data_IF_183149454795
#
_entry.id   IF_183149454795
#
_cell.length_a   1.000
_cell.length_b   1.000
_cell.length_c   1.000
_cell.angle_alpha   90.00
_cell.angle_beta   90.00
_cell.angle_gamma   90.00
#
_symmetry.space_group_name_H-M   'P 1'
#
loop_
_entity.id
_entity.type
_entity.pdbx_description
1 polymer ?
#
# COMPACT_ATOMS: atom_id res chain seq x y z
N UNK A 1 22.53 -30.15 -9.53
CA UNK A 1 21.47 -28.85 -9.35
C UNK A 1 21.08 -28.13 -7.91
N UNK A 2 22.06 -27.24 -7.93
CA UNK A 2 22.29 -26.30 -6.92
C UNK A 2 21.21 -25.23 -6.40
N UNK A 3 20.10 -24.71 -6.59
CA UNK A 3 18.78 -23.64 -6.75
C UNK A 3 19.71 -22.79 -5.17
N UNK A 4 20.42 -22.09 -5.26
CA UNK A 4 21.07 -21.01 -4.78
C UNK A 4 19.10 -20.43 -3.96
N UNK A 5 19.18 -20.29 -2.51
CA UNK A 5 18.24 -20.41 -1.59
C UNK A 5 17.94 -18.70 -1.80
N UNK A 6 18.95 -18.10 -1.67
CA UNK A 6 18.90 -16.61 -2.04
C UNK A 6 18.37 -16.08 -3.37
N UNK A 7 18.55 -16.44 -4.74
CA UNK A 7 17.87 -15.97 -5.82
C UNK A 7 16.31 -16.13 -6.09
N UNK A 8 15.44 -17.22 -5.13
CA UNK A 8 14.29 -17.67 -4.91
C UNK A 8 13.87 -16.94 -3.86
N UNK A 9 14.36 -16.39 -3.49
CA UNK A 9 13.87 -15.37 -1.78
C UNK A 9 13.57 -13.91 -2.64
N UNK A 10 15.01 -13.39 -3.08
CA UNK A 10 15.08 -12.39 -3.81
C UNK A 10 13.96 -11.91 -4.99
N UNK A 11 13.46 -12.84 -5.81
CA UNK A 11 12.55 -13.42 -7.05
C UNK A 11 10.85 -13.03 -5.87
N UNK A 12 11.35 -13.85 -4.74
CA UNK A 12 9.94 -13.62 -3.81
C UNK A 12 9.46 -12.12 -3.46
N UNK A 13 10.71 -11.31 -3.41
CA UNK A 13 10.84 -10.19 -2.59
C UNK A 13 10.19 -9.40 -3.82
N UNK A 14 10.89 -9.12 -4.71
CA UNK A 14 10.23 -8.46 -5.93
C UNK A 14 9.28 -8.57 -6.54
N UNK A 15 8.28 -9.63 -6.41
CA UNK A 15 7.15 -9.57 -6.43
C UNK A 15 6.13 -9.15 -5.79
N UNK A 16 6.58 -9.39 -4.25
CA UNK A 16 5.87 -8.71 -3.29
C UNK A 16 5.55 -7.15 -2.93
N UNK A 17 7.29 -6.78 -3.41
CA UNK A 17 7.29 -5.17 -3.41
C UNK A 17 6.51 -4.47 -4.65
N UNK A 18 6.07 -5.21 -5.89
CA UNK A 18 5.63 -4.86 -6.86
C UNK A 18 4.30 -4.58 -6.64
N UNK A 19 3.59 -6.04 -6.46
CA UNK A 19 2.16 -6.38 -5.65
C UNK A 19 1.59 -5.45 -4.66
N UNK A 20 2.17 -5.50 -3.74
CA UNK A 20 2.54 -3.90 -2.53
C UNK A 20 2.10 -2.53 -2.91
N UNK A 21 3.10 -2.34 -4.28
CA UNK A 21 3.07 -0.93 -4.85
C UNK A 21 1.35 -0.57 -6.07
N UNK A 22 1.21 -1.62 -6.45
CA UNK A 22 0.26 -1.92 -7.40
C UNK A 22 -1.16 -1.98 -6.35
N UNK A 23 -1.63 -2.38 -4.83
CA UNK A 23 -2.28 -2.38 -4.25
C UNK A 23 -2.32 -0.84 -3.55
N UNK A 24 -1.06 -0.11 -3.51
CA UNK A 24 -0.80 0.88 -3.14
C UNK A 24 -1.69 1.97 -4.01
N UNK A 25 -1.33 1.69 -5.51
CA UNK A 25 -1.94 2.66 -6.77
C UNK A 25 -3.54 2.60 -6.50
N UNK A 26 -3.88 1.03 -6.33
CA UNK A 26 -5.16 0.99 -6.23
C UNK A 26 -6.29 1.87 -5.47
N UNK A 27 -5.32 1.56 -3.94
CA UNK A 27 -5.97 1.72 -2.70
C UNK A 27 -6.00 3.52 -2.80
N UNK A 28 -4.89 4.38 -3.46
CA UNK A 28 -5.13 6.13 -3.55
C UNK A 28 -5.87 6.32 -4.28
N UNK A 29 -6.23 5.49 -5.24
CA UNK A 29 -7.05 5.66 -6.40
C UNK A 29 -8.62 5.79 -5.65
N UNK A 30 -8.83 4.43 -5.69
CA UNK A 30 -10.17 4.35 -4.56
C UNK A 30 -10.53 5.14 -3.89
N UNK A 31 -9.11 5.34 -2.40
CA UNK A 31 -9.73 6.09 -1.71
C UNK A 31 -9.78 7.85 -1.97
N UNK A 32 -9.62 8.41 -2.92
CA UNK A 32 -10.10 9.57 -3.69
C UNK A 32 -11.16 9.60 -4.05
N UNK A 33 -11.48 8.41 -4.70
CA UNK A 33 -12.88 8.61 -5.35
C UNK A 33 -14.02 8.33 -4.05
N UNK A 34 -13.68 7.58 -3.03
CA UNK A 34 -14.48 7.26 -2.17
C UNK A 34 -14.57 8.59 -1.14
N UNK A 35 -13.52 8.95 -0.97
CA UNK A 35 -13.73 10.87 -0.06
C UNK A 35 -14.18 11.33 -0.28
N UNK A 36 -13.84 11.29 -1.90
CA UNK A 36 -15.01 12.92 -3.11
C UNK A 36 -16.63 12.18 -2.49
N UNK A 37 -17.21 10.99 -2.94
CA UNK A 37 -18.28 10.14 -2.61
C UNK A 37 -18.57 10.76 -2.13
N UNK A 38 -18.16 10.26 -0.66
CA UNK A 38 -18.83 10.21 0.65
C UNK A 38 -18.73 12.00 0.79
N UNK A 39 -18.12 12.86 0.38
CA UNK A 39 -18.37 14.41 0.62
C UNK A 39 -19.32 14.56 0.16
N UNK A 40 -19.70 14.42 -0.92
CA UNK A 40 -20.74 14.57 -1.82
C UNK A 40 -22.41 14.05 -1.11
N UNK A 41 -22.02 12.90 -0.83
CA UNK A 41 -23.34 12.30 0.27
C UNK A 41 -23.52 12.72 1.77
N UNK A 42 -22.53 13.20 2.21
CA UNK A 42 -22.46 13.87 3.46
C UNK A 42 -23.11 15.38 3.45
N UNK A 43 -23.11 16.41 2.64
CA UNK A 43 -23.48 17.85 2.04
C UNK A 43 -24.55 17.09 1.88
N UNK A 44 -25.24 16.33 0.85
CA UNK A 44 -26.71 16.03 0.36
C UNK A 44 -27.69 15.59 1.44
N UNK A 45 -27.13 14.54 2.43
CA UNK A 45 -28.08 13.72 3.20
C UNK A 45 -27.47 13.55 4.38
N UNK A 46 -26.39 12.95 4.88
CA UNK A 46 -25.61 12.45 6.14
C UNK A 46 -24.50 11.76 6.20
N UNK A 47 -24.00 12.20 7.09
CA UNK A 47 -22.48 11.92 6.75
C UNK A 47 -22.26 10.74 7.59
N UNK A 48 -22.69 9.84 8.46
CA UNK A 48 -23.07 8.36 7.79
C UNK A 48 -23.67 7.63 6.65
N UNK A 49 -22.98 7.57 5.76
CA UNK A 49 -23.25 7.55 4.20
C UNK A 49 -22.38 6.06 3.71
N UNK A 50 -23.08 5.58 2.96
CA UNK A 50 -22.80 4.61 2.46
C UNK A 50 -21.06 4.26 2.10
N UNK A 51 -21.18 5.36 1.73
CA UNK A 51 -18.91 5.48 1.30
C UNK A 51 -18.12 5.64 2.14
N UNK A 52 -18.71 6.15 4.23
CA UNK A 52 -17.66 6.43 4.57
C UNK A 52 -16.95 5.10 5.16
N UNK A 53 -18.02 4.20 4.99
CA UNK A 53 -17.24 2.55 5.32
C UNK A 53 -15.68 2.24 4.35
N UNK A 54 -16.48 2.50 3.47
CA UNK A 54 -15.36 2.21 2.14
C UNK A 54 -13.68 3.16 2.38
N UNK A 55 -14.38 4.15 2.62
CA UNK A 55 -13.16 5.22 2.48
C UNK A 55 -12.06 4.83 3.74
N UNK A 56 -12.61 4.32 5.08
CA UNK A 56 -11.91 3.72 6.07
C UNK A 56 -11.34 2.70 5.81
N UNK A 57 -11.79 1.71 5.03
CA UNK A 57 -11.13 0.75 4.67
C UNK A 57 -10.20 0.97 3.41
N UNK A 58 -10.29 1.98 2.78
CA UNK A 58 -8.91 2.30 1.57
C UNK A 58 -7.76 3.05 2.54
N UNK A 59 -8.66 3.73 3.79
CA UNK A 59 -7.18 4.13 4.47
C UNK A 59 -6.27 3.55 5.34
N UNK A 60 -7.44 2.50 5.64
CA UNK A 60 -6.66 1.34 6.33
C UNK A 60 -5.48 0.98 5.23
N UNK A 61 -5.98 0.66 4.22
CA UNK A 61 -5.18 -0.32 3.12
C UNK A 61 -4.08 0.39 2.60
N UNK A 62 -3.86 1.77 2.91
CA UNK A 62 -2.58 2.57 2.59
C UNK A 62 -1.83 2.28 4.59
N UNK A 63 -2.31 2.43 4.87
CA UNK A 63 -1.16 2.20 6.23
C UNK A 63 -1.07 0.93 6.11
N UNK A 64 -1.79 -0.10 6.44
CA UNK A 64 -0.96 -1.01 5.89
C UNK A 64 0.41 -1.51 5.08
N UNK A 65 -0.57 -0.66 3.76
CA UNK A 65 0.93 -0.61 2.44
C UNK A 65 1.95 -0.18 2.82
N UNK A 66 1.72 0.98 3.76
CA UNK A 66 2.78 1.93 4.48
C UNK A 66 3.66 1.23 5.19
N UNK A 67 3.11 0.77 5.95
CA UNK A 67 4.13 -0.06 7.02
C UNK A 67 4.58 -1.02 6.43
N UNK A 68 4.17 -2.16 5.91
CA UNK A 68 4.93 -2.97 5.01
C UNK A 68 5.72 -2.64 4.10
N UNK A 69 5.57 -1.51 3.40
CA UNK A 69 6.71 -1.23 2.26
C UNK A 69 8.00 -0.08 3.65
N UNK A 70 7.55 -0.13 4.70
CA UNK A 70 8.45 0.42 5.35
C UNK A 70 9.32 -0.86 6.37
N UNK A 71 8.85 -2.01 6.53
CA UNK A 71 9.29 -2.94 6.88
C UNK A 71 10.33 -3.34 6.01
N UNK A 72 9.83 -3.13 4.27
CA UNK A 72 10.60 -4.43 3.47
C UNK A 72 11.83 -3.07 3.88
N UNK A 73 12.10 -1.90 3.62
CA UNK A 73 12.88 -1.09 3.34
C UNK A 73 13.70 -1.18 4.54
N UNK A 74 13.17 -1.28 5.72
CA UNK A 74 13.90 -1.50 7.23
C UNK A 74 15.03 -2.78 6.79
N UNK A 75 14.38 -3.93 6.68
CA UNK A 75 15.23 -5.22 6.09
C UNK A 75 16.21 -5.40 5.14
N UNK A 76 16.01 -4.22 3.99
CA UNK A 76 16.56 -4.25 2.94
C UNK A 76 17.41 -2.88 2.84
N UNK A 77 17.91 -2.22 3.84
CA UNK A 77 18.81 -0.89 3.72
C UNK A 77 19.44 -0.97 2.47
N UNK A 78 19.16 -0.33 1.40
CA UNK A 78 19.86 0.23 0.15
C UNK A 78 21.42 0.11 0.63
N UNK A 79 22.37 -0.47 0.35
CA UNK A 79 23.67 -0.15 0.41
C UNK A 79 24.17 0.90 -0.80
N UNK A 80 22.92 1.85 0.04
CA UNK A 80 23.29 3.16 -1.09
C UNK A 80 25.12 4.14 -0.33
N UNK A 81 25.92 3.48 -0.86
CA UNK A 81 27.22 3.46 -0.42
C UNK A 81 27.88 4.44 -0.44
N UNK A 82 27.03 5.23 1.10
CA UNK A 82 27.84 6.47 1.80
C UNK A 82 29.71 5.87 2.90
N UNK A 83 30.17 6.09 1.38
CA UNK A 83 31.42 6.66 2.30
C UNK A 83 32.15 7.51 2.02
N UNK A 84 32.66 7.65 3.49
CA UNK A 84 32.59 8.88 4.77
C UNK A 84 33.48 10.08 3.84
#
# INVERSE_FOLDING_TARGET
MGGRPGRAREALWAVLATVVLVIRILATIALVLLVIGWAVAAIRDSLDNVFLWPSIGAGVALLVSTYVYGHLRARYPRHNGWIP
#
